data_IF_884011791180
#
_entry.id   IF_884011791180
#
_cell.length_a   1.000
_cell.length_b   1.000
_cell.length_c   1.000
_cell.angle_alpha   90.00
_cell.angle_beta   90.00
_cell.angle_gamma   90.00
#
_symmetry.space_group_name_H-M   'P 1'
#
loop_
_entity.id
_entity.type
_entity.pdbx_description
1 polymer ?
#
# COMPACT_ATOMS: atom_id res chain seq x y z
N UNK A 1 3.01 0.84 36.20
CA UNK A 1 2.11 0.29 35.24
C UNK A 1 1.83 -0.93 34.36
N UNK A 2 0.61 -1.63 33.94
CA UNK A 2 0.62 -2.44 33.38
C UNK A 2 0.80 -2.49 31.49
N UNK A 3 0.91 -1.13 31.18
CA UNK A 3 1.61 -0.32 30.40
C UNK A 3 3.69 -1.11 30.12
N UNK A 4 3.72 -0.67 31.26
CA UNK A 4 5.40 -1.11 31.29
C UNK A 4 5.69 -2.18 31.37
N UNK A 5 4.79 -2.67 32.02
CA UNK A 5 5.08 -4.45 32.00
C UNK A 5 4.98 -4.92 30.76
N UNK A 6 3.71 -5.03 30.12
CA UNK A 6 3.77 -5.13 28.46
C UNK A 6 4.34 -4.95 27.56
N UNK A 7 5.12 -3.94 27.88
CA UNK A 7 6.27 -3.42 27.12
C UNK A 7 8.15 -3.93 27.17
N UNK A 8 7.99 -3.93 28.69
CA UNK A 8 9.29 -4.63 29.54
C UNK A 8 9.25 -6.19 28.52
N UNK A 9 7.97 -6.78 28.44
CA UNK A 9 7.89 -8.34 28.06
C UNK A 9 7.94 -8.21 26.94
N UNK A 10 7.99 -7.47 25.66
CA UNK A 10 8.02 -7.27 24.40
C UNK A 10 9.27 -7.48 23.98
N UNK A 11 10.35 -6.86 24.81
CA UNK A 11 11.51 -6.97 24.40
C UNK A 11 11.74 -5.52 23.51
N UNK A 12 10.79 -4.65 23.37
CA UNK A 12 11.49 -3.59 22.41
C UNK A 12 11.85 -2.58 23.60
N UNK A 13 12.75 -1.88 22.88
CA UNK A 13 12.89 -0.22 23.57
C UNK A 13 12.52 0.96 23.58
N UNK A 14 11.95 1.39 25.09
CA UNK A 14 11.05 2.40 25.09
C UNK A 14 11.38 3.30 26.14
N UNK A 15 11.35 4.29 25.77
CA UNK A 15 11.21 6.00 26.75
C UNK A 15 10.10 5.91 27.54
N UNK A 16 10.27 6.29 28.92
CA UNK A 16 9.12 6.95 29.48
C UNK A 16 8.94 8.15 29.26
N UNK A 17 7.75 8.60 29.16
CA UNK A 17 7.52 10.50 29.06
C UNK A 17 6.17 10.48 30.42
N UNK A 18 7.20 11.23 31.09
CA UNK A 18 5.94 11.21 32.42
C UNK A 18 5.03 12.93 32.00
N UNK A 19 4.13 12.46 31.97
CA UNK A 19 2.88 13.93 31.52
C UNK A 19 2.40 13.79 30.52
N UNK A 20 2.75 12.84 29.78
CA UNK A 20 2.73 13.10 27.95
C UNK A 20 1.49 12.03 27.93
N UNK A 21 0.78 11.67 28.73
CA UNK A 21 -0.73 10.79 28.63
C UNK A 21 -1.52 11.54 28.05
N UNK A 22 -2.83 11.10 27.43
CA UNK A 22 -3.77 11.38 27.40
C UNK A 22 -4.71 11.76 28.73
N UNK A 23 -5.80 13.19 28.91
CA UNK A 23 -6.53 13.03 29.39
C UNK A 23 -7.29 12.12 30.28
N UNK A 24 -7.69 11.36 29.01
CA UNK A 24 -8.82 9.79 30.11
C UNK A 24 -7.66 8.60 30.07
N UNK A 25 -6.53 8.92 29.87
CA UNK A 25 -5.22 7.52 30.48
C UNK A 25 -3.80 7.26 29.85
N UNK A 26 -2.66 6.38 30.13
CA UNK A 26 -2.02 6.49 29.83
C UNK A 26 -1.71 5.85 28.11
N UNK A 27 -1.06 6.50 27.69
CA UNK A 27 -0.40 5.87 26.04
C UNK A 27 1.03 5.09 25.87
N UNK A 28 0.99 4.19 24.63
CA UNK A 28 1.73 3.99 24.36
C UNK A 28 1.95 4.90 23.03
N UNK A 29 3.07 5.43 22.30
CA UNK A 29 3.30 6.16 20.89
C UNK A 29 4.19 5.26 20.35
N UNK A 30 4.05 4.99 19.34
CA UNK A 30 4.97 4.77 18.06
C UNK A 30 5.70 5.58 16.97
N UNK A 31 6.61 5.80 17.37
CA UNK A 31 7.14 7.16 16.67
C UNK A 31 8.13 6.41 14.86
N UNK A 32 8.04 6.56 13.84
CA UNK A 32 8.78 6.49 12.90
C UNK A 32 10.42 7.76 12.71
N UNK A 33 11.75 7.20 12.62
CA UNK A 33 12.10 8.57 11.68
C UNK A 33 12.25 7.80 10.69
N UNK A 34 12.42 9.08 9.92
CA UNK A 34 12.30 9.34 8.51
C UNK A 34 13.98 9.34 8.10
N UNK A 35 14.20 9.45 6.46
CA UNK A 35 15.70 9.70 6.25
C UNK A 35 16.52 10.97 6.73
N UNK A 36 15.63 11.48 7.06
CA UNK A 36 16.50 13.62 7.27
C UNK A 36 15.78 13.37 9.00
N UNK A 37 16.19 12.21 9.58
CA UNK A 37 16.06 12.16 11.03
C UNK A 37 15.01 13.13 11.54
N UNK A 38 13.81 12.71 10.87
CA UNK A 38 12.79 13.47 11.70
C UNK A 38 11.83 12.13 12.02
N UNK A 39 11.45 12.84 13.54
CA UNK A 39 10.31 11.88 13.98
C UNK A 39 8.96 12.38 14.03
N UNK A 40 8.24 11.03 13.37
CA UNK A 40 6.74 11.06 13.11
C UNK A 40 6.02 10.69 14.12
N UNK A 41 5.00 10.65 15.09
CA UNK A 41 4.29 9.97 15.99
C UNK A 41 3.08 9.06 14.74
N UNK A 42 3.35 8.08 15.03
CA UNK A 42 1.98 7.20 13.53
C UNK A 42 1.26 6.60 14.72
N UNK A 43 1.60 5.06 15.40
CA UNK A 43 0.84 4.26 16.13
C UNK A 43 0.58 5.00 17.44
N UNK A 44 -0.56 4.55 17.82
CA UNK A 44 -0.90 4.94 19.07
C UNK A 44 -1.59 3.90 19.72
N UNK A 45 -1.39 3.54 20.99
CA UNK A 45 -2.48 2.74 21.48
C UNK A 45 -2.69 3.25 23.33
N UNK A 46 -4.03 3.73 22.97
CA UNK A 46 -4.52 4.56 24.66
C UNK A 46 -5.42 3.85 25.32
N UNK A 47 -5.33 3.61 26.80
CA UNK A 47 -6.27 3.25 27.54
C UNK A 47 -7.54 4.20 28.38
N UNK A 48 -8.67 4.37 27.77
CA UNK A 48 -9.40 5.17 28.07
C UNK A 48 -10.35 4.59 29.29
N UNK A 49 -10.42 5.14 30.59
CA UNK A 49 -11.06 5.30 31.90
C UNK A 49 -12.15 5.87 32.38
N UNK A 50 -12.09 7.26 31.23
CA UNK A 50 -12.92 7.96 31.29
C UNK A 50 -14.38 8.34 30.58
N UNK A 51 -13.81 8.22 29.37
CA UNK A 51 -15.46 7.90 28.12
C UNK A 51 -16.18 7.17 28.48
N UNK A 52 -15.84 5.81 28.67
CA UNK A 52 -17.03 4.65 29.44
C UNK A 52 -17.68 5.08 30.84
N UNK A 53 -17.45 5.92 31.42
CA UNK A 53 -17.84 6.12 33.17
C UNK A 53 -18.83 7.46 32.62
N UNK A 54 -18.41 8.53 31.67
CA UNK A 54 -18.98 9.70 31.13
C UNK A 54 -20.42 9.16 30.47
N UNK A 55 -19.75 8.21 29.31
CA UNK A 55 -21.07 8.18 28.66
C UNK A 55 -22.25 6.27 29.59
N UNK A 56 -21.94 6.25 30.84
CA UNK A 56 -22.39 5.56 31.37
C UNK A 56 -22.70 3.71 30.66
N UNK A 57 -21.28 3.73 30.21
CA UNK A 57 -21.40 2.42 29.74
C UNK A 57 -21.11 1.23 30.90
N UNK A 58 -21.83 0.13 30.92
CA UNK A 58 -21.90 -0.92 31.69
C UNK A 58 -21.51 -2.32 30.57
N UNK A 59 -20.73 -3.51 31.34
CA UNK A 59 -21.28 -4.93 30.85
C UNK A 59 -21.37 -5.56 32.04
N UNK A 60 -22.42 -7.00 31.80
CA UNK A 60 -22.19 -7.74 32.86
C UNK A 60 -20.72 -8.72 32.67
N UNK A 61 -20.23 -8.48 34.21
CA UNK A 61 -19.07 -9.86 34.22
C UNK A 61 -19.90 -11.10 34.37
N UNK A 62 -18.74 -11.81 34.23
CA UNK A 62 -18.77 -13.42 34.67
C UNK A 62 -19.24 -13.73 36.31
N UNK A 63 -19.81 -13.20 36.95
CA UNK A 63 -20.22 -13.22 38.02
C UNK A 63 -21.47 -12.83 38.09
N UNK A 64 -21.77 -12.00 36.77
CA UNK A 64 -23.10 -11.47 36.88
C UNK A 64 -23.20 -9.83 37.30
N UNK A 65 -22.36 -9.34 37.90
CA UNK A 65 -21.94 -8.21 38.07
C UNK A 65 -21.82 -6.83 36.84
N UNK A 66 -22.31 -5.97 37.22
CA UNK A 66 -21.72 -4.48 36.28
C UNK A 66 -20.85 -4.12 36.19
N UNK A 67 -20.42 -3.70 35.10
CA UNK A 67 -18.79 -3.56 35.30
C UNK A 67 -18.48 -2.39 34.53
N UNK A 68 -17.38 -1.25 34.85
CA UNK A 68 -17.47 -0.23 34.04
C UNK A 68 -16.07 -0.65 32.76
N UNK A 69 -16.51 -0.79 31.44
CA UNK A 69 -15.53 -0.80 30.48
C UNK A 69 -14.25 -0.16 30.61
N UNK A 70 -13.13 -0.99 30.12
CA UNK A 70 -12.34 0.35 29.94
C UNK A 70 -12.19 0.23 28.33
N UNK A 71 -11.98 1.27 27.77
CA UNK A 71 -11.78 1.29 25.92
C UNK A 71 -10.32 1.46 25.70
N UNK A 72 -10.19 0.64 24.81
CA UNK A 72 -8.41 1.00 24.22
C UNK A 72 -8.79 1.44 22.77
N UNK A 73 -8.38 2.52 22.86
CA UNK A 73 -7.99 3.31 21.37
C UNK A 73 -6.96 2.74 20.81
N UNK A 74 -6.82 2.08 19.97
CA UNK A 74 -5.76 2.01 18.64
C UNK A 74 -5.82 2.68 17.58
N UNK A 75 -4.64 2.96 16.95
CA UNK A 75 -4.10 3.42 15.30
C UNK A 75 -2.83 2.82 15.04
N UNK A 76 -2.84 2.79 13.96
CA UNK A 76 -1.60 2.11 13.46
C UNK A 76 -1.21 3.10 12.79
N UNK A 77 -1.28 3.38 11.57
CA UNK A 77 -1.00 4.67 10.87
C UNK A 77 -1.15 6.10 11.41
N UNK A 78 -1.70 6.62 12.44
CA UNK A 78 -1.92 7.69 12.80
C UNK A 78 -3.19 8.68 12.08
N UNK A 79 -2.78 10.03 11.75
CA UNK A 79 -3.46 10.56 10.44
C UNK A 79 -3.21 9.65 9.11
N UNK A 80 -4.36 9.49 8.07
CA UNK A 80 -3.87 8.56 6.84
C UNK A 80 -3.28 10.18 6.43
N UNK A 81 -3.93 11.17 5.78
CA UNK A 81 -3.24 11.61 5.05
C UNK A 81 -1.51 12.41 5.27
N UNK A 82 -0.85 12.63 6.96
CA UNK A 82 0.33 12.25 7.09
C UNK A 82 1.00 10.98 6.65
N UNK A 83 0.07 10.10 6.80
CA UNK A 83 1.36 8.87 6.70
C UNK A 83 1.12 8.60 5.09
N UNK A 84 0.30 8.72 4.21
CA UNK A 84 0.61 8.60 2.93
C UNK A 84 1.55 9.42 2.34
N UNK A 85 1.68 11.03 3.18
CA UNK A 85 2.37 12.42 3.20
C UNK A 85 4.34 11.41 2.90
N UNK A 86 4.21 10.57 4.04
CA UNK A 86 5.87 10.18 4.92
C UNK A 86 5.99 9.08 3.46
N UNK A 87 4.79 8.20 2.89
CA UNK A 87 5.34 7.05 2.07
C UNK A 87 5.54 7.59 0.86
N UNK A 88 4.81 8.90 0.41
CA UNK A 88 5.66 9.41 -1.05
C UNK A 88 6.76 9.69 -0.75
N UNK A 89 6.53 10.44 0.30
CA UNK A 89 8.53 11.18 0.45
C UNK A 89 9.35 10.50 0.42
N UNK A 90 9.17 9.05 1.40
CA UNK A 90 9.96 8.29 1.12
C UNK A 90 10.59 7.59 0.15
N UNK A 91 9.32 7.33 -0.49
CA UNK A 91 9.59 6.56 -1.63
C UNK A 91 9.61 7.44 -3.48
N UNK A 92 10.03 8.31 -2.78
CA UNK A 92 10.35 9.48 -3.58
C UNK A 92 9.21 9.66 -5.11
N UNK A 93 8.14 9.18 -4.31
CA UNK A 93 6.47 8.96 -5.45
C UNK A 93 6.94 8.21 -6.32
N UNK A 94 8.18 6.94 -6.02
CA UNK A 94 7.87 5.94 -7.41
C UNK A 94 7.39 4.88 -6.00
N UNK A 95 6.28 4.98 -5.44
CA UNK A 95 5.35 3.74 -4.90
C UNK A 95 5.83 2.37 -5.37
N UNK A 96 5.83 1.65 -4.15
CA UNK A 96 5.56 -0.20 -4.51
C UNK A 96 4.86 -0.84 -5.32
N UNK A 97 4.97 -1.47 -6.22
CA UNK A 97 4.17 -2.03 -6.80
C UNK A 97 2.45 -2.37 -6.10
N UNK A 98 2.49 -2.82 -4.99
CA UNK A 98 1.21 -3.63 -4.63
C UNK A 98 0.22 -1.75 -3.85
N UNK A 99 0.85 -1.15 -3.83
CA UNK A 99 0.33 0.22 -3.06
C UNK A 99 0.45 1.65 -4.34
N UNK A 100 0.68 1.21 -5.25
CA UNK A 100 0.77 2.04 -6.54
C UNK A 100 -0.97 2.50 -7.06
N UNK A 101 -1.62 3.70 -7.02
CA UNK A 101 -2.61 3.94 -7.65
C UNK A 101 -3.06 2.99 -8.77
N UNK A 102 -2.15 3.38 -9.76
CA UNK A 102 -1.86 2.56 -10.90
C UNK A 102 -0.44 2.31 -11.54
N UNK A 103 -0.64 0.33 -11.54
CA UNK A 103 0.58 -0.34 -11.59
C UNK A 103 1.04 -0.82 -12.40
N UNK A 104 0.45 -0.85 -13.16
CA UNK A 104 1.09 -1.11 -14.95
C UNK A 104 0.05 -0.10 -15.73
N UNK A 105 0.89 0.26 -16.75
CA UNK A 105 0.35 0.93 -18.29
C UNK A 105 0.65 0.40 -19.33
N UNK A 106 -0.16 -0.25 -20.15
CA UNK A 106 0.00 -0.54 -21.64
C UNK A 106 0.47 0.18 -22.73
N UNK A 107 1.38 0.08 -23.59
CA UNK A 107 1.99 0.88 -24.24
C UNK A 107 1.75 0.39 -25.74
N UNK A 108 0.73 0.33 -26.41
CA UNK A 108 0.91 -0.24 -27.77
C UNK A 108 1.39 0.86 -28.49
N UNK A 109 2.89 0.14 -29.59
CA UNK A 109 3.68 0.92 -30.39
C UNK A 109 2.67 1.28 -31.67
N UNK A 110 1.40 0.68 -32.08
CA UNK A 110 0.70 1.21 -33.03
C UNK A 110 -1.08 1.23 -32.36
N UNK A 111 -1.47 2.78 -32.72
CA UNK A 111 -2.50 2.54 -32.15
C UNK A 111 -3.55 2.08 -32.62
N UNK A 112 -4.80 2.11 -31.94
CA UNK A 112 -6.30 1.24 -32.20
C UNK A 112 -6.14 0.41 -31.82
N UNK A 113 -7.16 -0.28 -31.50
CA UNK A 113 -7.59 -1.12 -31.31
C UNK A 113 -6.84 -2.72 -32.14
N UNK A 114 -6.23 -3.84 -31.16
CA UNK A 114 -5.64 -4.78 -31.95
C UNK A 114 -6.42 -6.53 -31.13
N UNK A 115 -6.45 -7.15 -31.81
CA UNK A 115 -6.50 -8.49 -31.28
C UNK A 115 -5.54 -9.11 -30.22
N UNK A 116 -4.11 -8.43 -30.37
CA UNK A 116 -3.81 -8.80 -29.55
C UNK A 116 -3.83 -7.88 -28.02
N UNK A 117 -4.04 -6.29 -28.40
CA UNK A 117 -4.31 -5.94 -27.09
C UNK A 117 -5.54 -6.45 -26.44
N UNK A 118 -6.29 -6.84 -27.03
CA UNK A 118 -7.79 -7.36 -26.28
C UNK A 118 -7.47 -8.50 -25.67
N UNK A 119 -6.40 -9.37 -26.08
CA UNK A 119 -5.83 -10.68 -25.90
C UNK A 119 -4.99 -9.92 -24.23
N UNK A 120 -4.19 -9.26 -24.40
CA UNK A 120 -3.27 -8.60 -22.81
C UNK A 120 -4.20 -8.20 -22.12
N UNK A 121 -4.92 -7.30 -22.49
CA UNK A 121 -6.37 -6.97 -21.62
C UNK A 121 -7.02 -7.80 -20.72
N UNK A 122 -7.34 -9.24 -21.88
CA UNK A 122 -8.03 -9.97 -21.11
C UNK A 122 -7.18 -10.91 -19.86
N UNK A 123 -5.81 -11.04 -20.28
CA UNK A 123 -4.76 -11.48 -19.09
C UNK A 123 -4.37 -10.94 -17.98
N UNK A 124 -4.40 -9.21 -18.07
CA UNK A 124 -4.15 -8.51 -16.81
C UNK A 124 -5.94 -8.34 -16.24
N UNK A 125 -7.05 -8.48 -16.80
CA UNK A 125 -8.18 -8.44 -15.91
C UNK A 125 -8.40 -9.56 -15.46
N UNK A 126 -8.21 -10.54 -15.89
CA UNK A 126 -7.85 -12.28 -15.08
C UNK A 126 -7.00 -12.26 -13.50
N UNK A 127 -6.07 -11.75 -13.93
CA UNK A 127 -5.04 -11.37 -12.81
C UNK A 127 -5.54 -11.16 -11.15
N UNK A 128 -5.78 -11.23 -10.26
CA UNK A 128 -6.05 -11.73 -9.07
C UNK A 128 -4.57 -11.88 -7.78
N UNK A 129 -4.55 -10.61 -7.58
CA UNK A 129 -3.64 -10.26 -6.31
C UNK A 129 -3.78 -11.12 -5.15
N UNK A 130 -3.24 -12.19 -4.51
CA UNK A 130 -3.39 -12.63 -3.24
C UNK A 130 -2.98 -11.34 -2.09
N UNK A 131 -4.00 -10.93 -2.05
CA UNK A 131 -4.09 -9.98 -0.97
C UNK A 131 -5.43 -9.45 -0.49
N UNK A 132 -5.29 -9.86 1.72
CA UNK A 132 -6.53 -9.81 1.86
C UNK A 132 -7.52 -8.61 1.68
N UNK A 133 -7.72 -7.54 1.00
CA UNK A 133 -8.27 -6.80 0.28
C UNK A 133 -9.59 -6.71 -0.13
N UNK A 134 -10.78 -6.21 -0.44
CA UNK A 134 -11.44 -6.85 -1.15
C UNK A 134 -11.58 -6.41 -2.72
N UNK A 135 -10.52 -5.63 -3.08
CA UNK A 135 -10.33 -5.46 -4.56
C UNK A 135 -8.89 -6.06 -4.78
N UNK A 136 -8.96 -7.06 -5.11
CA UNK A 136 -7.71 -7.68 -5.75
C UNK A 136 -7.28 -7.88 -7.03
N UNK A 137 -7.71 -6.73 -7.87
CA UNK A 137 -7.82 -6.72 -9.05
C UNK A 137 -6.75 -6.03 -9.62
N UNK A 138 -5.84 -6.32 -10.40
CA UNK A 138 -4.70 -5.46 -10.77
C UNK A 138 -5.24 -4.28 -11.50
N UNK A 139 -4.48 -2.97 -11.30
CA UNK A 139 -4.91 -1.68 -11.39
C UNK A 139 -4.38 -1.20 -12.72
N UNK A 140 -4.75 -1.41 -14.08
CA UNK A 140 -3.79 -0.60 -14.80
C UNK A 140 -4.44 0.10 -16.17
N UNK A 141 -4.33 0.55 -17.02
CA UNK A 141 -5.06 1.70 -17.92
C UNK A 141 -4.09 1.11 -19.45
N UNK A 142 -4.25 1.56 -20.41
CA UNK A 142 -3.74 1.90 -21.96
C UNK A 142 -3.96 2.86 -22.27
N UNK A 143 -2.51 3.32 -22.45
CA UNK A 143 -2.30 4.84 -22.99
C UNK A 143 -1.88 4.30 -24.64
N UNK A 144 -3.28 4.96 -25.25
CA UNK A 144 -3.31 4.51 -27.16
C UNK A 144 -3.29 5.99 -27.52
N UNK A 145 -2.88 6.84 -26.90
CA UNK A 145 -3.08 8.29 -26.95
C UNK A 145 -2.33 9.18 -28.17
N UNK A 146 -2.95 9.67 -29.38
CA UNK A 146 -2.16 10.26 -30.72
C UNK A 146 -0.53 10.88 -29.99
N UNK A 147 -0.04 10.20 -29.55
CA UNK A 147 1.54 10.62 -29.44
C UNK A 147 2.70 9.80 -29.61
N UNK A 148 4.07 10.05 -30.06
CA UNK A 148 4.75 8.75 -30.05
C UNK A 148 5.27 8.03 -28.80
N UNK A 149 5.95 7.20 -29.49
CA UNK A 149 5.87 5.71 -28.06
C UNK A 149 6.82 6.20 -26.98
N UNK A 150 7.69 6.90 -27.89
CA UNK A 150 8.55 7.64 -26.22
C UNK A 150 7.59 8.83 -25.45
N UNK A 151 7.17 9.84 -26.09
CA UNK A 151 6.73 10.63 -25.26
C UNK A 151 5.95 10.08 -24.37
N UNK A 152 4.81 8.79 -24.76
CA UNK A 152 3.81 8.30 -23.42
C UNK A 152 4.65 7.76 -22.67
N UNK A 153 5.98 6.66 -22.95
CA UNK A 153 7.07 6.50 -21.69
C UNK A 153 7.21 7.36 -20.91
N UNK A 154 7.93 8.46 -21.66
CA UNK A 154 8.09 9.24 -20.88
C UNK A 154 6.81 10.13 -19.86
N UNK A 155 5.87 10.40 -20.63
CA UNK A 155 5.01 10.78 -19.28
C UNK A 155 4.76 9.74 -18.24
N UNK A 156 4.68 8.34 -18.61
CA UNK A 156 4.04 7.63 -17.74
C UNK A 156 5.35 7.26 -16.36
N UNK A 157 6.61 7.41 -17.21
CA UNK A 157 8.02 7.57 -16.04
C UNK A 157 7.78 8.90 -15.11
N UNK A 158 7.18 9.49 -15.77
CA UNK A 158 7.23 11.08 -14.37
C UNK A 158 5.70 10.97 -13.75
N UNK A 159 4.66 10.09 -14.01
CA UNK A 159 3.55 9.68 -12.84
C UNK A 159 4.23 8.83 -12.55
N UNK A 160 5.21 8.16 -12.81
CA UNK A 160 5.89 6.94 -11.62
C UNK A 160 5.10 6.34 -11.87
N UNK A 161 4.51 5.30 -12.69
CA UNK A 161 4.08 4.10 -12.79
C UNK A 161 4.65 3.28 -12.56
N UNK A 162 4.79 1.76 -12.22
CA UNK A 162 6.17 0.73 -11.62
C UNK A 162 6.52 0.43 -13.04
N UNK A 163 5.29 -0.06 -13.30
CA UNK A 163 5.82 -1.23 -14.47
C UNK A 163 5.18 -0.66 -15.68
N UNK A 164 5.38 -0.62 -17.12
CA UNK A 164 5.25 -0.43 -18.50
C UNK A 164 5.24 -1.67 -19.34
N UNK A 165 4.01 -1.85 -20.18
CA UNK A 165 3.64 -3.04 -20.54
C UNK A 165 3.73 -2.57 -22.11
N UNK A 166 4.84 -3.17 -22.69
CA UNK A 166 5.07 -2.14 -24.38
C UNK A 166 4.90 -3.29 -25.12
N UNK A 167 4.19 -3.07 -26.27
CA UNK A 167 4.31 -4.15 -27.25
C UNK A 167 3.84 -3.75 -28.68
N UNK A 168 4.66 -4.31 -30.12
CA UNK A 168 4.46 -3.86 -31.30
C UNK A 168 4.12 -5.08 -31.99
N UNK A 169 4.27 -4.64 -33.33
CA UNK A 169 3.95 -5.83 -34.56
C UNK A 169 4.90 -7.31 -34.48
N UNK A 170 6.17 -6.96 -34.09
CA UNK A 170 7.02 -8.20 -34.12
C UNK A 170 6.60 -9.12 -32.11
N UNK A 171 6.55 -8.35 -31.29
CA UNK A 171 5.77 -8.98 -30.37
C UNK A 171 4.60 -9.35 -30.49
N UNK A 172 3.60 -8.96 -31.31
CA UNK A 172 2.03 -9.96 -31.66
C UNK A 172 2.41 -11.03 -32.39
N UNK A 173 3.37 -10.88 -33.45
CA UNK A 173 3.80 -12.02 -34.09
C UNK A 173 4.40 -13.38 -33.32
N UNK A 174 5.87 -12.51 -32.04
CA UNK A 174 6.48 -13.68 -31.53
C UNK A 174 5.56 -14.25 -30.30
N UNK A 175 4.64 -13.71 -30.24
CA UNK A 175 3.85 -14.03 -28.97
C UNK A 175 4.25 -13.32 -27.87
N UNK A 176 5.39 -11.99 -27.71
CA UNK A 176 5.79 -11.58 -26.84
C UNK A 176 5.42 -9.96 -25.94
N UNK A 177 5.74 -10.16 -25.00
CA UNK A 177 5.72 -8.21 -24.67
C UNK A 177 7.06 -7.75 -24.19
N UNK A 178 7.38 -6.14 -24.13
CA UNK A 178 8.14 -5.81 -23.04
C UNK A 178 7.57 -5.33 -21.84
N UNK A 179 7.96 -5.69 -21.08
CA UNK A 179 8.14 -5.78 -19.71
C UNK A 179 9.26 -4.38 -19.09
N UNK A 180 8.65 -3.39 -19.22
CA UNK A 180 10.08 -2.11 -18.39
C UNK A 180 9.49 -2.33 -16.91
N UNK A 181 10.53 -2.24 -15.82
CA UNK A 181 10.24 -1.94 -14.61
C UNK A 181 11.44 -1.14 -14.33
N UNK A 182 11.32 0.31 -13.71
CA UNK A 182 12.23 0.95 -12.99
C UNK A 182 13.39 1.32 -14.44
N UNK A 183 12.80 1.39 -15.56
CA UNK A 183 13.87 1.70 -17.12
C UNK A 183 14.13 0.75 -17.19
N UNK A 184 14.20 -0.82 -16.70
CA UNK A 184 14.58 -1.78 -17.53
C UNK A 184 13.80 -2.79 -17.97
N UNK A 185 14.50 -2.99 -19.58
CA UNK A 185 13.27 -3.62 -20.16
C UNK A 185 13.81 -5.65 -20.08
N UNK A 186 12.33 -5.83 -20.09
CA UNK A 186 12.64 -7.77 -20.14
C UNK A 186 11.44 -8.01 -20.73
N UNK A 187 11.83 -9.24 -21.97
CA UNK A 187 10.64 -9.48 -23.15
C UNK A 187 10.46 -10.78 -22.11
N UNK A 188 9.35 -11.29 -22.23
CA UNK A 188 8.72 -12.25 -21.66
C UNK A 188 7.39 -12.56 -22.60
N UNK A 189 7.54 -14.23 -22.60
CA UNK A 189 6.24 -14.73 -23.07
C UNK A 189 4.58 -14.46 -22.99
N UNK A 190 4.02 -14.01 -23.83
CA UNK A 190 2.45 -13.79 -22.92
C UNK A 190 1.91 -14.69 -22.67
N UNK A 191 2.42 -16.07 -22.59
CA UNK A 191 1.46 -17.00 -21.56
C UNK A 191 2.37 -16.87 -20.10
N UNK A 192 3.25 -15.97 -20.05
CA UNK A 192 4.21 -16.22 -18.63
C UNK A 192 3.76 -14.71 -18.00
N UNK A 193 2.83 -13.78 -18.95
CA UNK A 193 2.12 -12.61 -18.30
C UNK A 193 1.60 -12.86 -17.12
N UNK A 194 1.00 -13.75 -17.02
CA UNK A 194 0.32 -13.23 -15.45
C UNK A 194 0.91 -13.71 -13.99
N UNK A 195 1.85 -14.54 -14.80
CA UNK A 195 2.56 -15.11 -13.62
C UNK A 195 3.90 -14.30 -13.47
N UNK A 196 4.61 -13.35 -14.06
CA UNK A 196 5.10 -12.52 -13.89
C UNK A 196 4.36 -11.25 -13.28
N UNK A 197 3.03 -10.99 -13.49
CA UNK A 197 2.36 -9.75 -12.58
C UNK A 197 2.33 -10.14 -11.40
N UNK A 198 1.76 -11.32 -10.66
CA UNK A 198 1.88 -11.84 -9.72
C UNK A 198 3.48 -11.95 -8.75
N UNK A 199 4.50 -12.53 -9.38
CA UNK A 199 5.45 -12.10 -8.96
C UNK A 199 6.06 -10.65 -8.42
N UNK A 200 5.36 -9.50 -9.67
CA UNK A 200 5.91 -8.37 -9.10
C UNK A 200 5.19 -8.12 -7.75
N UNK A 201 3.89 -8.33 -7.47
CA UNK A 201 2.93 -8.10 -6.88
C UNK A 201 3.43 -8.84 -5.04
N UNK A 202 4.50 -9.71 -5.43
CA UNK A 202 4.94 -10.32 -4.45
C UNK A 202 6.09 -9.43 -3.70
N UNK A 203 6.59 -9.15 -4.34
CA UNK A 203 8.23 -8.06 -4.61
C UNK A 203 7.67 -7.13 -3.48
N UNK A 204 7.71 -6.65 -2.39
CA UNK A 204 7.92 -6.22 -1.28
C UNK A 204 8.65 -4.60 -1.38
#
# INVERSE_FOLDING_TARGET
SELATVLSASGIPYDIKEKDGAFYGPKIDIHLRDSLNREWQCGTIQLDFQLPRNFGLEYTDRDGSRQVPIVIHRVIYGSLERFIGIVLEHFAGRLPFWIAPLQLRVLPVRKGQSPYLAEITGILESVYLDRPLSHNRLRFDVDDREESLGRRVGDAELEKIPVLLIFGPRDEINRTVVLRVRGEDRIIDLSDLSDVVLELSARI
#
